data_IF_547594615927
#
_entry.id   IF_547594615927
#
_cell.length_a   1.000
_cell.length_b   1.000
_cell.length_c   1.000
_cell.angle_alpha   90.00
_cell.angle_beta   90.00
_cell.angle_gamma   90.00
#
_symmetry.space_group_name_H-M   'P 1'
#
loop_
_entity.id
_entity.type
_entity.pdbx_description
1 polymer ?
#
# COMPACT_ATOMS: atom_id res chain seq x y z
N UNK A 1 -13.60 -9.54 9.95
CA UNK A 1 -12.26 -10.27 8.70
C UNK A 1 -12.34 -9.50 7.81
N UNK A 2 -13.85 -9.16 7.45
CA UNK A 2 -13.68 -8.73 5.76
C UNK A 2 -13.19 -7.15 5.84
N UNK A 3 -13.89 -6.04 7.29
CA UNK A 3 -13.73 -5.11 7.02
C UNK A 3 -11.61 -4.98 7.21
N UNK A 4 -10.91 -5.90 8.01
CA UNK A 4 -9.58 -6.06 7.81
C UNK A 4 -9.21 -6.10 6.77
N UNK A 5 -10.02 -7.00 6.06
CA UNK A 5 -8.77 -7.17 4.57
C UNK A 5 -9.22 -6.30 3.49
N UNK A 6 -9.99 -5.47 3.53
CA UNK A 6 -10.44 -4.53 2.34
C UNK A 6 -9.15 -3.42 2.14
N UNK A 7 -8.53 -2.67 3.26
CA UNK A 7 -7.77 -1.95 3.35
C UNK A 7 -5.88 -2.53 2.46
N UNK A 8 -6.21 -3.61 2.66
CA UNK A 8 -4.81 -4.60 2.32
C UNK A 8 -4.79 -4.96 1.44
N UNK A 9 -4.61 -4.01 0.16
CA UNK A 9 -4.36 -4.47 -1.28
C UNK A 9 -3.27 -5.19 -1.37
N UNK A 10 -2.71 -6.12 -2.21
CA UNK A 10 -1.72 -6.74 -2.41
C UNK A 10 -0.82 -7.40 -1.35
N UNK A 11 -1.13 -7.25 -0.04
CA UNK A 11 -0.76 -8.30 1.28
C UNK A 11 -1.47 -9.91 0.82
N UNK A 12 -0.74 -10.26 1.79
CA UNK A 12 -1.16 -11.83 1.70
C UNK A 12 -0.51 -11.95 3.14
N UNK A 13 -1.84 -13.11 3.86
CA UNK A 13 -1.91 -13.36 4.87
C UNK A 13 -1.79 -15.12 5.09
N UNK A 14 -1.77 -15.82 6.04
CA UNK A 14 -1.64 -16.90 6.18
C UNK A 14 -2.96 -17.19 7.68
N UNK A 15 -3.63 -18.54 8.13
CA UNK A 15 -5.06 -18.25 8.69
C UNK A 15 -4.73 -18.03 10.06
N UNK A 16 -2.82 -18.34 10.75
CA UNK A 16 -2.67 -17.68 11.88
C UNK A 16 -3.29 -16.45 12.36
N UNK A 17 -2.27 -15.39 11.43
CA UNK A 17 -2.80 -14.15 11.16
C UNK A 17 -3.62 -13.88 11.07
N UNK A 18 -4.47 -14.27 10.22
CA UNK A 18 -5.80 -13.88 10.40
C UNK A 18 -6.64 -14.00 11.67
N UNK A 19 -6.45 -15.33 12.05
CA UNK A 19 -6.90 -15.90 13.71
C UNK A 19 -6.66 -14.58 14.49
N UNK A 20 -5.44 -14.18 14.49
CA UNK A 20 -5.15 -13.46 15.49
C UNK A 20 -5.67 -12.34 15.44
N UNK A 21 -5.43 -11.49 14.23
CA UNK A 21 -6.14 -10.14 13.87
C UNK A 21 -7.53 -10.32 14.11
N UNK A 22 -8.46 -11.21 13.65
CA UNK A 22 -9.89 -11.23 14.40
C UNK A 22 -10.44 -11.27 15.50
N UNK A 23 -8.90 -11.86 16.26
CA UNK A 23 -9.30 -12.52 17.71
C UNK A 23 -10.48 -13.94 17.95
N UNK A 24 -10.12 -14.55 16.79
CA UNK A 24 -11.05 -15.75 16.51
C UNK A 24 -10.15 -16.72 16.30
N UNK A 25 -10.48 -18.36 16.66
CA UNK A 25 -9.71 -19.49 17.41
C UNK A 25 -9.39 -19.77 15.64
N UNK A 26 -8.14 -20.17 15.64
CA UNK A 26 -7.55 -20.68 13.88
C UNK A 26 -8.74 -21.80 12.94
N UNK A 27 -9.65 -22.67 13.81
CA UNK A 27 -10.62 -23.65 12.99
C UNK A 27 -11.27 -22.39 12.98
N UNK A 28 -11.95 -21.93 13.28
CA UNK A 28 -13.07 -20.50 12.68
C UNK A 28 -12.63 -19.98 11.64
N UNK A 29 -11.30 -19.34 12.01
CA UNK A 29 -10.60 -18.64 10.74
C UNK A 29 -10.33 -19.09 9.25
N UNK A 30 -10.48 -21.32 9.66
CA UNK A 30 -10.24 -21.82 8.38
C UNK A 30 -11.43 -21.91 8.09
N UNK A 31 -12.53 -22.03 8.90
CA UNK A 31 -14.11 -22.48 7.99
C UNK A 31 -14.40 -21.34 7.38
N UNK A 32 -13.92 -19.61 7.92
CA UNK A 32 -14.39 -18.60 7.24
C UNK A 32 -13.59 -18.42 5.72
N UNK A 33 -12.33 -18.24 5.80
CA UNK A 33 -11.56 -18.28 4.77
C UNK A 33 -12.27 -19.34 3.97
N UNK A 34 -12.28 -20.49 3.89
CA UNK A 34 -12.64 -21.87 3.43
C UNK A 34 -13.98 -20.74 1.97
N UNK A 35 -15.00 -20.36 2.46
CA UNK A 35 -16.00 -19.91 2.34
C UNK A 35 -15.93 -18.51 1.03
N UNK A 36 -14.89 -17.60 2.04
CA UNK A 36 -14.66 -16.49 1.36
C UNK A 36 -13.58 -17.12 -0.09
N UNK A 37 -12.72 -17.95 -0.04
CA UNK A 37 -12.97 -18.71 -1.59
C UNK A 37 -13.33 -19.22 -2.21
N UNK A 38 -14.48 -19.76 -1.66
CA UNK A 38 -16.09 -20.34 -2.06
C UNK A 38 -16.69 -19.11 -2.93
N UNK A 39 -16.60 -17.93 -2.39
CA UNK A 39 -17.05 -17.10 -2.90
C UNK A 39 -16.68 -16.06 -3.70
N UNK A 40 -15.58 -16.22 -3.80
CA UNK A 40 -14.33 -15.63 -4.64
C UNK A 40 -13.70 -14.00 -4.11
N UNK A 41 -14.48 -14.13 -2.56
CA UNK A 41 -14.08 -12.94 -2.11
C UNK A 41 -12.35 -12.44 -2.09
N UNK A 42 -11.82 -14.04 -1.46
CA UNK A 42 -10.21 -13.72 -1.34
C UNK A 42 -9.84 -14.80 -2.58
N UNK A 43 -8.84 -14.68 -3.02
CA UNK A 43 -8.11 -15.40 -4.74
C UNK A 43 -7.47 -16.52 -4.08
N UNK A 44 -7.87 -17.60 -5.34
CA UNK A 44 -7.15 -18.75 -5.21
C UNK A 44 -5.87 -18.93 -4.17
N UNK A 45 -5.89 -19.97 -3.16
CA UNK A 45 -4.99 -20.15 -1.73
C UNK A 45 -3.69 -20.15 -2.81
N UNK A 46 -2.27 -19.85 -2.40
CA UNK A 46 -0.92 -19.74 -3.07
C UNK A 46 -0.84 -20.47 -1.62
N UNK A 47 0.08 -21.62 -2.41
CA UNK A 47 1.59 -22.24 -1.28
C UNK A 47 2.68 -21.82 -1.41
N UNK A 48 2.96 -21.54 -0.42
CA UNK A 48 4.66 -21.45 -0.20
C UNK A 48 5.71 -22.34 0.78
N UNK A 49 6.44 -23.13 0.36
CA UNK A 49 6.61 -24.16 1.52
C UNK A 49 5.47 -24.90 2.26
N UNK A 50 5.39 -25.10 3.50
CA UNK A 50 4.40 -25.42 4.62
C UNK A 50 3.33 -24.45 4.43
N UNK A 51 3.26 -23.38 4.35
CA UNK A 51 2.37 -22.15 4.28
C UNK A 51 1.61 -22.02 3.31
N UNK A 52 0.34 -22.10 3.57
CA UNK A 52 -0.66 -21.22 2.35
C UNK A 52 -0.91 -19.94 3.00
N UNK A 53 -1.33 -18.94 1.85
CA UNK A 53 -1.18 -17.71 1.56
C UNK A 53 -2.78 -17.44 0.75
N UNK A 54 -3.57 -16.48 1.49
CA UNK A 54 -4.40 -16.11 1.23
C UNK A 54 -4.39 -14.03 0.88
N UNK A 55 -5.07 -13.55 -0.17
CA UNK A 55 -4.72 -12.02 -0.81
C UNK A 55 -6.27 -11.54 -1.05
N UNK A 56 -7.03 -10.82 -0.54
CA UNK A 56 -8.16 -10.44 -1.18
C UNK A 56 -8.28 -10.08 -2.58
N UNK A 57 -9.31 -10.66 -3.09
CA UNK A 57 -9.59 -10.11 -4.59
C UNK A 57 -10.54 -9.09 -5.15
N UNK A 58 -9.87 -7.90 -4.99
CA UNK A 58 -10.38 -6.45 -5.48
C UNK A 58 -11.12 -6.55 -6.76
N UNK A 59 -10.92 -7.83 -7.88
CA UNK A 59 -11.43 -8.26 -9.12
C UNK A 59 -13.20 -8.83 -9.04
N UNK A 60 -13.30 -9.20 -7.53
CA UNK A 60 -14.69 -10.11 -7.40
C UNK A 60 -15.89 -8.68 -6.97
N UNK A 61 -16.92 -9.52 -7.62
CA UNK A 61 -18.13 -8.52 -7.81
C UNK A 61 -18.27 -8.24 -6.28
N UNK A 62 -18.51 -9.42 -5.30
CA UNK A 62 -18.46 -8.73 -3.98
C UNK A 62 -18.02 -8.12 -3.14
N UNK A 63 -16.93 -7.98 -3.56
CA UNK A 63 -15.55 -7.12 -2.94
C UNK A 63 -15.75 -5.63 -3.39
N UNK A 64 -16.02 -5.52 -4.55
CA UNK A 64 -16.46 -4.27 -5.15
C UNK A 64 -17.71 -3.95 -4.70
N UNK A 65 -18.80 -4.49 -4.85
CA UNK A 65 -19.58 -4.31 -4.06
C UNK A 65 -19.91 -3.74 -2.62
N UNK A 66 -19.12 -4.17 -1.75
CA UNK A 66 -19.13 -4.29 -0.41
C UNK A 66 -18.20 -2.77 -0.19
N UNK A 67 -17.01 -2.42 -0.91
CA UNK A 67 -16.19 -1.05 -1.10
C UNK A 67 -17.19 -0.47 -1.34
N UNK A 68 -18.35 -0.42 -2.54
CA UNK A 68 -19.36 1.06 -2.35
C UNK A 68 -20.17 1.12 -1.56
N UNK A 69 -20.80 0.46 -0.94
CA UNK A 69 -21.04 -0.05 0.10
C UNK A 69 -20.49 0.78 1.28
N UNK A 70 -19.29 0.47 1.53
CA UNK A 70 -18.35 1.39 2.28
C UNK A 70 -18.46 2.84 2.54
N UNK A 71 -17.99 3.17 1.01
CA UNK A 71 -18.13 4.51 0.57
C UNK A 71 -19.19 5.66 0.94
N UNK A 72 -20.15 4.86 0.62
CA UNK A 72 -21.86 5.14 0.77
C UNK A 72 -21.86 5.70 1.60
N UNK A 73 -21.27 4.66 3.21
CA UNK A 73 -21.54 4.67 4.64
C UNK A 73 -20.45 5.80 4.55
N UNK A 74 -19.23 6.48 4.18
CA UNK A 74 -18.71 6.90 4.84
C UNK A 74 -19.21 8.46 4.59
N UNK A 75 -19.54 8.54 3.03
CA UNK A 75 -19.92 9.48 2.57
C UNK A 75 -21.27 10.35 3.34
N UNK A 76 -22.13 9.26 3.87
CA UNK A 76 -23.31 9.56 4.39
C UNK A 76 -22.57 9.85 6.15
N UNK A 77 -21.69 9.18 6.49
CA UNK A 77 -21.12 9.63 7.73
C UNK A 77 -20.57 11.03 7.83
N UNK A 78 -19.68 11.00 7.00
CA UNK A 78 -18.79 12.54 6.95
C UNK A 78 -20.09 14.34 6.45
N UNK A 79 -20.88 13.38 5.59
CA UNK A 79 -21.40 15.26 5.32
C UNK A 79 -20.44 15.98 4.11
N UNK A 80 -21.18 16.46 2.85
CA UNK A 80 -20.90 17.27 2.12
C UNK A 80 -19.46 17.99 2.68
N UNK A 81 -19.83 18.78 3.50
CA UNK A 81 -18.61 19.96 3.99
C UNK A 81 -17.56 19.61 4.04
N UNK A 82 -17.22 18.09 4.78
CA UNK A 82 -16.18 17.62 5.07
C UNK A 82 -15.20 16.92 3.84
N UNK A 83 -16.10 16.33 3.72
CA UNK A 83 -15.86 16.01 1.84
C UNK A 83 -15.17 16.76 1.18
N UNK A 84 -15.70 17.90 0.90
CA UNK A 84 -14.90 18.92 0.41
C UNK A 84 -13.47 19.34 0.95
N UNK A 85 -13.67 19.73 2.44
CA UNK A 85 -12.43 19.15 2.91
C UNK A 85 -10.89 18.89 2.68
N UNK A 86 -11.57 17.34 2.56
CA UNK A 86 -10.56 16.19 2.28
C UNK A 86 -9.81 16.67 0.85
N UNK A 87 -11.36 16.77 0.04
CA UNK A 87 -10.95 17.11 -1.58
C UNK A 87 -10.01 17.76 -2.20
N UNK A 88 -9.68 18.98 -1.38
CA UNK A 88 -9.33 20.17 -1.35
C UNK A 88 -7.83 20.09 -0.81
N UNK A 89 -7.97 19.38 0.08
CA UNK A 89 -6.36 18.99 0.65
C UNK A 89 -6.17 18.06 -0.12
N UNK A 90 -6.54 17.28 -0.82
CA UNK A 90 -5.89 15.72 -1.67
C UNK A 90 -5.46 16.38 -2.34
N UNK A 91 -5.87 17.26 -3.07
CA UNK A 91 -5.72 18.12 -4.69
C UNK A 91 -4.42 18.91 -4.28
N UNK A 92 -4.70 19.86 -2.88
CA UNK A 92 -3.11 20.72 -2.93
C UNK A 92 -2.04 19.60 -2.56
N UNK A 93 -2.20 18.39 -2.20
CA UNK A 93 -0.76 17.74 -2.02
C UNK A 93 -0.67 17.16 -3.11
N UNK A 94 -1.31 16.71 -4.32
CA UNK A 94 -1.01 16.16 -5.56
C UNK A 94 0.07 17.43 -6.56
N UNK A 95 -0.68 18.37 -5.97
CA UNK A 95 0.25 20.04 -7.02
C UNK A 95 1.53 20.18 -6.13
N UNK A 96 1.83 19.91 -5.20
CA UNK A 96 3.29 19.75 -4.24
C UNK A 96 3.78 18.55 -4.90
N UNK A 97 3.65 17.48 -4.85
CA UNK A 97 4.56 16.28 -5.37
C UNK A 97 5.62 16.44 -6.46
N UNK A 98 5.17 17.32 -7.63
CA UNK A 98 6.13 17.52 -8.54
C UNK A 98 7.30 18.67 -8.09
N UNK A 99 7.20 19.53 -7.12
CA UNK A 99 8.26 20.11 -7.09
C UNK A 99 9.24 19.92 -5.73
N UNK A 100 9.12 18.70 -5.24
CA UNK A 100 9.56 17.99 -3.70
C UNK A 100 10.53 17.37 -4.68
N UNK A 101 10.24 16.36 -5.58
CA UNK A 101 10.87 15.59 -6.48
C UNK A 101 12.14 16.41 -7.20
N UNK A 102 11.48 17.61 -7.96
CA UNK A 102 12.43 18.28 -8.69
C UNK A 102 13.42 19.06 -8.10
N UNK A 103 13.51 19.78 -6.88
CA UNK A 103 14.63 20.35 -5.46
C UNK A 103 15.50 18.87 -5.11
N UNK A 104 14.93 17.54 -5.18
CA UNK A 104 15.60 16.52 -4.59
C UNK A 104 16.73 15.99 -5.55
N UNK A 105 16.56 15.71 -6.81
CA UNK A 105 17.11 15.88 -8.20
C UNK A 105 18.32 16.74 -8.44
N UNK A 106 17.89 18.21 -8.05
CA UNK A 106 18.03 19.25 -8.47
C UNK A 106 19.54 18.78 -7.20
N UNK A 107 19.25 18.59 -5.89
CA UNK A 107 20.39 18.65 -4.78
C UNK A 107 21.15 17.45 -4.96
N UNK A 108 20.63 16.33 -5.98
CA UNK A 108 21.37 15.16 -6.34
C UNK A 108 22.75 15.86 -7.09
N UNK A 109 21.78 16.39 -7.90
CA UNK A 109 23.14 16.74 -9.09
C UNK A 109 24.18 17.83 -9.04
N UNK A 110 24.00 18.97 -8.19
CA UNK A 110 24.68 19.52 -7.60
C UNK A 110 25.85 18.61 -6.37
N UNK A 111 25.62 17.77 -5.90
CA UNK A 111 26.15 17.33 -4.79
C UNK A 111 27.22 16.22 -5.47
N UNK A 112 27.23 15.39 -6.92
CA UNK A 112 27.77 14.98 -7.70
C UNK A 112 28.76 15.66 -8.48
N UNK A 113 28.54 16.69 -8.76
CA UNK A 113 29.53 17.86 -9.55
C UNK A 113 30.66 17.88 -8.64
N UNK A 114 30.19 18.52 -7.06
CA UNK A 114 30.86 18.89 -6.05
C UNK A 114 31.80 17.91 -5.85
N UNK A 115 31.66 16.46 -5.88
CA UNK A 115 32.53 15.15 -5.90
C UNK A 115 32.88 15.39 -6.70
N UNK A 116 32.97 15.21 -8.39
CA UNK A 116 33.51 14.57 -9.50
C UNK A 116 34.93 15.72 -9.47
N UNK A 117 34.34 17.75 -9.47
CA UNK A 117 35.54 18.07 -9.30
C UNK A 117 36.89 17.84 -8.25
N UNK A 118 36.33 17.55 -7.06
CA UNK A 118 36.96 16.97 -5.78
C UNK A 118 38.09 16.06 -6.13
N UNK A 119 37.88 14.98 -6.95
CA UNK A 119 38.48 13.79 -7.40
C UNK A 119 39.14 14.08 -8.46
N UNK A 120 38.93 14.68 -9.53
CA UNK A 120 39.77 15.63 -10.65
C UNK A 120 40.85 16.16 -9.88
N UNK A 121 40.61 17.03 -8.34
CA UNK A 121 41.95 17.83 -8.21
C UNK A 121 42.69 16.74 -7.18
N UNK A 122 42.36 15.86 -6.78
CA UNK A 122 43.08 15.08 -5.85
C UNK A 122 44.03 13.89 -6.72
N UNK A 123 43.28 13.42 -8.20
CA UNK A 123 44.19 12.95 -9.30
C UNK A 123 45.33 13.88 -10.07
N UNK A 124 45.47 15.12 -9.81
CA UNK A 124 46.07 15.91 -10.51
C UNK A 124 47.35 15.98 -9.58
N UNK A 125 46.89 16.36 -8.47
CA UNK A 125 47.87 16.47 -6.70
C UNK A 125 49.06 14.98 -7.32
N UNK A 126 48.52 13.52 -7.06
CA UNK A 126 48.91 12.53 -7.71
C UNK A 126 49.88 12.00 -8.36
N UNK A 127 49.80 12.81 -9.34
CA UNK A 127 50.62 12.91 -11.03
C UNK A 127 52.03 13.63 -10.74
N UNK A 128 52.03 14.66 -9.44
CA UNK A 128 52.97 15.81 -9.43
C UNK A 128 54.25 15.03 -8.92
N UNK A 129 54.00 13.68 -8.07
CA UNK A 129 55.37 13.41 -7.42
C UNK A 129 55.91 12.47 -7.54
#
# INVERSE_FOLDING_TARGET
MFEFLLPLDGVEFNITELAQEVGVSRVTATRIVKKYVDWGVLKSPRTSGNTTYYSINHESPIVKSIEQFNNVLIENILGNETLYEIHDYLEAQKSQEPYALAQAAAGDMLAQGFNDSGRVLQKRIAQEV
#
